data_IF_680907365870
#
_entry.id   IF_680907365870
#
_cell.length_a   1.000
_cell.length_b   1.000
_cell.length_c   1.000
_cell.angle_alpha   90.00
_cell.angle_beta   90.00
_cell.angle_gamma   90.00
#
_symmetry.space_group_name_H-M   'P 1'
#
loop_
_entity.id
_entity.type
_entity.pdbx_description
1 polymer ?
#
# COMPACT_ATOMS: atom_id res chain seq x y z
N UNK A 1 -0.38 5.67 -24.61
CA UNK A 1 -1.39 5.38 -23.66
C UNK A 1 -0.14 4.14 -23.66
N UNK A 2 0.86 4.85 -23.07
CA UNK A 2 2.08 3.85 -22.34
C UNK A 2 3.41 3.90 -21.45
N UNK A 3 2.87 5.09 -20.43
CA UNK A 3 3.98 5.33 -19.55
C UNK A 3 3.85 3.80 -17.99
N UNK A 4 2.62 4.02 -17.62
CA UNK A 4 2.20 2.95 -16.69
C UNK A 4 1.85 2.07 -17.13
N UNK A 5 2.74 0.33 -17.14
CA UNK A 5 2.55 -1.09 -17.35
C UNK A 5 2.06 -1.68 -16.50
N UNK A 6 2.06 -1.41 -15.23
CA UNK A 6 2.13 -1.99 -13.71
C UNK A 6 1.02 -1.38 -12.79
N UNK A 7 -0.07 -2.39 -12.79
CA UNK A 7 -0.97 -1.84 -11.39
C UNK A 7 -0.56 -2.41 -10.29
N UNK A 8 -0.30 -1.42 -9.03
CA UNK A 8 0.15 -2.37 -7.98
C UNK A 8 -1.23 -2.30 -7.08
N UNK A 9 -1.78 -3.26 -6.49
CA UNK A 9 -3.22 -3.47 -6.14
C UNK A 9 -2.55 -3.29 -4.24
N UNK A 10 -3.11 -2.70 -3.60
CA UNK A 10 -3.15 -2.93 -1.87
C UNK A 10 -4.48 -2.66 -1.23
N UNK A 11 -5.10 -4.20 -0.93
CA UNK A 11 -6.37 -4.35 -0.55
C UNK A 11 -6.53 -4.23 1.33
N UNK A 12 -6.84 -3.93 2.35
CA UNK A 12 -7.23 -4.26 3.52
C UNK A 12 -8.29 -5.13 3.28
N UNK A 13 -7.98 -6.17 4.14
CA UNK A 13 -9.09 -7.82 4.21
C UNK A 13 -10.43 -6.77 5.18
N UNK A 14 -10.32 -6.52 5.89
CA UNK A 14 -11.11 -5.98 7.25
C UNK A 14 -12.11 -4.95 6.62
N UNK A 15 -11.43 -4.14 6.06
CA UNK A 15 -12.38 -3.08 5.60
C UNK A 15 -13.00 -3.47 3.93
N UNK A 16 -12.38 -4.43 3.19
CA UNK A 16 -12.38 -4.51 2.01
C UNK A 16 -12.29 -3.04 1.61
N UNK A 17 -11.47 -2.02 2.16
CA UNK A 17 -10.40 -0.89 1.64
C UNK A 17 -9.76 -1.42 0.07
N UNK A 18 -9.57 -0.66 -0.82
CA UNK A 18 -8.52 -1.03 -1.85
C UNK A 18 -7.80 0.12 -2.67
N UNK A 19 -6.47 0.39 -2.99
CA UNK A 19 -6.61 1.22 -3.63
C UNK A 19 -5.28 0.74 -4.30
N UNK A 20 -5.35 1.50 -6.06
CA UNK A 20 -4.64 0.91 -7.05
C UNK A 20 -3.61 2.14 -7.40
N UNK A 21 -2.90 1.65 -7.86
CA UNK A 21 -1.46 2.59 -8.07
C UNK A 21 -0.47 2.23 -9.61
N UNK A 22 -0.66 3.14 -10.11
CA UNK A 22 -0.36 3.31 -11.75
C UNK A 22 1.28 3.24 -11.93
N UNK A 23 2.04 2.23 -11.96
CA UNK A 23 3.66 1.86 -12.14
C UNK A 23 4.15 2.02 -13.66
N UNK A 24 4.99 2.58 -13.47
CA UNK A 24 6.30 2.83 -15.10
C UNK A 24 6.54 1.18 -14.44
N UNK A 25 7.02 0.69 -13.82
CA UNK A 25 8.17 0.04 -13.76
C UNK A 25 8.03 -1.27 -12.57
N UNK A 26 8.08 -2.57 -12.54
CA UNK A 26 7.57 -3.53 -11.44
C UNK A 26 8.87 -4.03 -10.74
N UNK A 27 9.24 -2.65 -9.91
CA UNK A 27 10.78 -2.57 -9.25
C UNK A 27 10.37 -3.06 -7.65
N UNK A 28 10.92 -3.72 -7.38
CA UNK A 28 11.30 -3.39 -5.48
C UNK A 28 11.40 -2.65 -5.05
N UNK A 29 12.07 -1.74 -5.32
CA UNK A 29 12.16 -0.10 -4.84
C UNK A 29 10.58 0.46 -4.87
N UNK A 30 10.08 0.29 -5.93
CA UNK A 30 8.60 0.96 -5.95
C UNK A 30 7.76 0.27 -5.16
N UNK A 31 7.68 -1.23 -5.25
CA UNK A 31 6.53 -1.29 -4.10
C UNK A 31 7.08 -1.29 -3.16
N UNK A 32 8.31 -1.71 -2.38
CA UNK A 32 8.48 -1.33 -0.84
C UNK A 32 8.08 0.17 -0.90
N UNK A 33 7.99 1.25 -1.42
CA UNK A 33 7.70 3.27 -1.22
C UNK A 33 6.19 3.03 -1.23
N UNK A 34 5.62 2.26 -2.00
CA UNK A 34 4.05 2.30 -1.90
C UNK A 34 3.16 1.51 -0.94
N UNK A 35 4.05 0.61 -0.40
CA UNK A 35 3.65 -0.41 1.00
C UNK A 35 3.80 0.54 2.09
N UNK A 36 5.22 1.57 2.48
CA UNK A 36 5.46 2.17 3.54
C UNK A 36 4.61 3.47 3.47
N UNK A 37 4.13 3.99 2.27
CA UNK A 37 3.23 5.37 1.97
C UNK A 37 1.61 4.68 2.66
N UNK A 38 1.62 3.47 2.27
CA UNK A 38 0.30 2.72 2.57
C UNK A 38 0.36 2.90 4.08
N UNK A 39 1.65 2.11 4.88
CA UNK A 39 1.08 1.92 5.91
C UNK A 39 1.13 3.14 7.00
N UNK A 40 1.50 4.62 6.85
CA UNK A 40 1.79 5.62 7.27
C UNK A 40 -0.06 6.23 6.99
N UNK A 41 -0.63 5.56 6.37
CA UNK A 41 -2.29 6.34 6.31
C UNK A 41 -2.78 5.17 6.76
N UNK A 42 -2.63 4.32 6.64
CA UNK A 42 -3.81 3.10 7.14
C UNK A 42 -2.81 2.29 8.40
N UNK A 43 -1.60 2.52 8.91
CA UNK A 43 -1.28 1.45 10.50
C UNK A 43 -0.67 0.24 9.49
N UNK A 44 -0.03 -0.45 10.47
CA UNK A 44 0.25 -1.75 10.57
C UNK A 44 -0.49 -3.15 10.58
N UNK A 45 -1.16 -3.89 10.10
CA UNK A 45 -1.93 -4.92 10.40
C UNK A 45 -1.06 -5.83 11.41
N UNK A 46 -2.40 -6.39 12.46
CA UNK A 46 -1.60 -7.01 13.80
C UNK A 46 -1.11 -5.90 14.97
N UNK A 47 -0.73 -4.43 14.39
CA UNK A 47 -0.11 -3.45 15.39
C UNK A 47 -1.41 -2.52 15.90
N UNK A 48 -1.80 -2.68 17.20
CA UNK A 48 -2.86 -2.22 17.77
C UNK A 48 -2.05 -0.93 18.17
N UNK A 49 -2.85 0.39 18.10
CA UNK A 49 -2.14 1.72 18.95
C UNK A 49 -2.07 1.04 20.65
N UNK A 50 -0.69 1.31 21.19
CA UNK A 50 -0.48 1.17 22.70
C UNK A 50 -1.62 1.63 23.40
N UNK A 51 -2.51 1.43 23.86
CA UNK A 51 -3.91 1.65 24.48
C UNK A 51 -2.61 2.68 25.94
N UNK A 52 -3.11 4.20 25.44
CA UNK A 52 -2.71 5.02 26.88
C UNK A 52 -3.27 4.57 28.07
N UNK A 53 -2.30 4.23 28.95
CA UNK A 53 -1.97 4.42 30.65
C UNK A 53 -3.17 5.13 30.89
#
# INVERSE_FOLDING_TARGET
>A
FAVDRYLLVLKDEATHFTELAAYPSQTSAEVVKAILAWHSRCGIPGVSEPVPK
#
